data_IF_837968678197
#
_entry.id   IF_837968678197
#
_cell.length_a   1.000
_cell.length_b   1.000
_cell.length_c   1.000
_cell.angle_alpha   90.00
_cell.angle_beta   90.00
_cell.angle_gamma   90.00
#
_symmetry.space_group_name_H-M   'P 1'
#
loop_
_entity.id
_entity.type
_entity.pdbx_description
1 polymer ?
#
# COMPACT_ATOMS: atom_id res chain seq x y z
N UNK A 1 -35.05 13.55 21.00
CA UNK A 1 -33.77 13.49 20.88
C UNK A 1 -33.49 11.42 21.78
N UNK A 2 -32.78 11.06 21.23
CA UNK A 2 -32.50 9.93 21.05
C UNK A 2 -31.44 9.21 20.81
N UNK A 3 -30.42 9.78 21.54
CA UNK A 3 -28.72 9.61 20.82
C UNK A 3 -28.44 8.14 20.48
N UNK A 4 -28.18 7.45 19.55
CA UNK A 4 -27.39 6.16 18.93
C UNK A 4 -26.01 6.40 18.92
N UNK A 5 -25.56 6.34 20.28
CA UNK A 5 -24.47 6.30 20.54
C UNK A 5 -23.59 5.06 19.81
N UNK A 6 -23.05 4.74 18.81
CA UNK A 6 -22.43 3.86 17.63
C UNK A 6 -21.23 3.61 18.62
N UNK A 7 -21.10 2.47 18.81
CA UNK A 7 -20.00 2.13 19.64
C UNK A 7 -19.30 1.55 19.17
N UNK A 8 -17.85 2.43 19.36
CA UNK A 8 -16.60 2.64 19.14
C UNK A 8 -16.68 0.75 19.16
N UNK A 9 -15.82 0.53 18.47
CA UNK A 9 -15.55 -1.68 18.81
C UNK A 9 -14.36 -1.16 19.61
N UNK A 10 -14.80 -2.02 21.51
CA UNK A 10 -13.75 -2.32 21.88
C UNK A 10 -12.76 -3.52 21.57
N UNK A 11 -11.75 -3.39 20.02
CA UNK A 11 -10.80 -4.04 19.52
C UNK A 11 -9.99 -4.48 20.80
N UNK A 12 -10.25 -5.22 21.84
CA UNK A 12 -9.40 -5.99 22.41
C UNK A 12 -7.77 -6.37 21.80
N UNK A 13 -6.87 -6.09 21.90
CA UNK A 13 -6.04 -6.57 20.84
C UNK A 13 -5.85 -8.22 20.58
N UNK A 14 -6.33 -8.69 20.21
CA UNK A 14 -6.42 -10.46 20.04
C UNK A 14 -5.49 -10.98 19.86
N UNK A 15 -5.05 -11.59 20.88
CA UNK A 15 -3.60 -12.54 20.98
C UNK A 15 -3.29 -13.42 19.16
N UNK A 16 -2.18 -13.37 19.27
CA UNK A 16 -1.80 -13.68 17.56
C UNK A 16 -2.24 -15.17 17.63
N UNK A 17 -2.50 -15.93 18.58
CA UNK A 17 -3.06 -17.04 18.44
C UNK A 17 -4.62 -17.53 18.18
N UNK A 18 -5.56 -16.08 18.60
CA UNK A 18 -6.60 -16.25 18.75
C UNK A 18 -7.10 -15.81 16.79
N UNK A 19 -5.49 -14.95 16.74
CA UNK A 19 -5.71 -14.41 15.05
C UNK A 19 -5.45 -15.57 14.29
N UNK A 20 -4.81 -16.35 14.85
CA UNK A 20 -4.52 -17.75 13.51
C UNK A 20 -5.87 -18.34 13.95
N UNK A 21 -6.55 -18.81 14.52
CA UNK A 21 -7.67 -19.39 14.53
C UNK A 21 -8.50 -19.33 13.70
N UNK A 22 -8.98 -17.76 14.41
CA UNK A 22 -10.07 -17.02 13.01
C UNK A 22 -9.85 -17.17 11.90
N UNK A 23 -8.32 -17.03 11.08
CA UNK A 23 -7.29 -16.91 10.20
C UNK A 23 -8.01 -18.63 9.69
N UNK A 24 -7.17 -19.09 9.61
CA UNK A 24 -7.48 -20.78 9.44
C UNK A 24 -8.96 -21.21 9.58
N UNK A 25 -9.65 -20.87 10.15
CA UNK A 25 -11.44 -21.09 10.08
C UNK A 25 -11.72 -20.75 8.69
N UNK A 26 -11.44 -19.42 8.97
CA UNK A 26 -12.33 -18.55 7.53
C UNK A 26 -11.75 -19.10 6.06
N UNK A 27 -10.02 -19.69 5.85
CA UNK A 27 -9.55 -20.03 5.03
C UNK A 27 -10.00 -21.48 4.66
N UNK A 28 -10.50 -22.31 5.34
CA UNK A 28 -11.35 -23.62 5.87
C UNK A 28 -12.18 -23.78 4.96
N UNK A 29 -12.98 -22.84 4.77
CA UNK A 29 -14.06 -22.45 4.41
C UNK A 29 -14.45 -21.87 2.81
N UNK A 30 -13.66 -21.16 2.53
CA UNK A 30 -13.44 -20.24 1.95
C UNK A 30 -12.27 -20.39 0.48
N UNK A 31 -11.78 -21.35 0.89
CA UNK A 31 -10.78 -21.66 -0.35
C UNK A 31 -10.60 -23.45 -0.31
N UNK A 32 -9.67 -23.37 -1.45
CA UNK A 32 -9.07 -24.45 -2.06
C UNK A 32 -7.89 -25.13 -0.81
N UNK A 33 -8.55 -27.16 -0.59
CA UNK A 33 -7.80 -27.55 0.21
C UNK A 33 -6.63 -27.05 -0.02
N UNK A 34 -5.65 -27.12 -0.69
CA UNK A 34 -4.41 -26.41 -1.50
C UNK A 34 -4.04 -25.16 -0.38
N UNK A 35 -4.71 -24.43 -0.25
CA UNK A 35 -4.72 -23.35 -0.09
C UNK A 35 -4.11 -23.14 1.29
N UNK A 36 -5.97 -23.73 1.96
CA UNK A 36 -5.29 -24.11 3.20
C UNK A 36 -4.51 -25.06 3.56
N UNK A 37 -3.86 -25.84 2.94
CA UNK A 37 -2.76 -27.06 4.09
C UNK A 37 -1.72 -25.74 3.80
N UNK A 38 -1.26 -25.42 2.90
CA UNK A 38 0.12 -24.56 2.32
C UNK A 38 0.14 -23.25 4.13
N UNK A 39 -1.19 -22.86 3.93
CA UNK A 39 -1.32 -21.28 5.07
C UNK A 39 -0.87 -22.37 6.71
N UNK A 40 -1.59 -23.27 6.94
CA UNK A 40 -1.79 -24.20 8.12
C UNK A 40 -0.74 -25.10 8.13
N UNK A 41 0.43 -25.33 7.42
CA UNK A 41 1.88 -25.92 7.30
C UNK A 41 2.69 -24.67 7.79
N UNK A 42 2.63 -23.60 6.91
CA UNK A 42 3.27 -22.19 7.34
C UNK A 42 3.00 -21.76 8.80
N UNK A 43 2.01 -21.99 8.90
CA UNK A 43 1.28 -21.18 10.40
C UNK A 43 1.84 -22.32 11.36
N UNK A 44 1.38 -23.47 11.26
CA UNK A 44 2.42 -24.74 12.35
C UNK A 44 3.91 -24.34 12.63
N UNK A 45 4.48 -24.47 11.49
CA UNK A 45 5.80 -23.71 11.70
C UNK A 45 6.51 -22.68 12.47
N UNK A 46 5.74 -22.05 12.10
CA UNK A 46 5.80 -20.10 12.65
C UNK A 46 5.57 -20.64 14.45
N UNK A 47 4.46 -21.04 14.36
CA UNK A 47 4.13 -21.34 15.98
C UNK A 47 4.70 -21.80 16.61
N UNK A 48 5.86 -22.63 16.00
CA UNK A 48 6.76 -23.96 16.48
C UNK A 48 7.88 -22.67 16.73
N UNK A 49 8.54 -22.11 16.33
CA UNK A 49 9.58 -21.27 16.18
C UNK A 49 9.21 -20.07 17.10
N UNK A 50 8.29 -19.50 17.31
CA UNK A 50 8.24 -18.17 17.58
C UNK A 50 7.98 -18.24 19.20
N UNK A 51 8.33 -17.53 19.85
CA UNK A 51 8.35 -17.33 21.44
C UNK A 51 8.01 -16.10 21.98
N UNK A 52 7.28 -15.75 22.19
CA UNK A 52 6.99 -14.21 22.37
C UNK A 52 7.97 -13.66 23.87
N UNK A 53 9.04 -14.79 24.49
CA UNK A 53 10.20 -14.65 25.80
C UNK A 53 11.25 -14.42 25.12
N UNK A 54 11.75 -15.06 24.10
CA UNK A 54 12.57 -15.45 23.65
C UNK A 54 13.08 -14.92 22.56
N UNK A 55 12.36 -14.64 21.28
CA UNK A 55 12.38 -14.23 20.17
C UNK A 55 11.20 -12.60 20.07
N UNK A 56 11.57 -11.78 20.52
CA UNK A 56 10.76 -10.46 20.51
C UNK A 56 11.05 -9.82 19.88
N UNK A 57 10.11 -10.15 18.36
CA UNK A 57 10.89 -9.37 17.35
C UNK A 57 10.41 -8.25 17.50
N UNK A 58 11.10 -7.32 17.35
CA UNK A 58 10.76 -5.58 16.92
C UNK A 58 10.01 -5.04 16.03
N UNK A 59 9.81 -5.98 14.94
CA UNK A 59 8.32 -5.53 13.69
C UNK A 59 8.23 -6.58 13.36
N UNK A 60 6.63 -6.97 12.45
CA UNK A 60 6.79 -7.74 11.77
C UNK A 60 7.42 -8.13 10.95
N UNK A 61 8.21 -6.86 9.73
CA UNK A 61 9.16 -7.12 9.06
C UNK A 61 10.59 -8.05 9.64
N UNK A 62 11.11 -7.96 10.55
CA UNK A 62 11.98 -8.47 11.11
C UNK A 62 11.62 -10.08 12.23
N UNK A 63 10.38 -10.42 12.47
CA UNK A 63 9.73 -11.17 12.82
C UNK A 63 9.66 -12.36 11.44
N UNK A 64 9.39 -11.99 10.35
CA UNK A 64 9.55 -12.37 9.03
C UNK A 64 10.89 -12.56 8.69
N UNK A 65 11.90 -11.87 8.59
CA UNK A 65 13.06 -12.40 8.44
C UNK A 65 14.00 -13.17 9.24
N UNK A 66 13.83 -13.18 10.45
CA UNK A 66 14.56 -13.98 11.46
C UNK A 66 13.50 -15.15 11.23
N UNK A 67 12.68 -15.33 10.76
CA UNK A 67 11.51 -16.91 10.87
C UNK A 67 12.32 -17.16 9.37
N UNK A 68 12.48 -16.88 8.37
CA UNK A 68 13.15 -16.99 6.97
C UNK A 68 14.51 -17.44 7.01
N UNK A 69 15.82 -16.55 8.16
CA UNK A 69 16.97 -17.38 8.51
C UNK A 69 16.82 -18.52 9.49
N UNK A 70 15.93 -18.89 10.21
CA UNK A 70 15.91 -20.26 10.99
C UNK A 70 15.53 -21.24 9.55
N UNK A 71 14.50 -20.97 8.90
CA UNK A 71 14.00 -22.05 7.83
C UNK A 71 15.31 -22.72 6.90
N UNK A 72 15.99 -21.14 6.61
CA UNK A 72 17.36 -21.70 5.91
C UNK A 72 17.97 -21.76 6.50
N UNK A 73 18.71 -21.86 7.19
CA UNK A 73 20.31 -21.93 8.29
C UNK A 73 19.90 -23.43 9.35
N UNK A 74 18.97 -23.38 9.92
CA UNK A 74 18.41 -24.65 11.29
C UNK A 74 17.96 -25.47 10.34
N UNK A 75 17.15 -25.37 9.20
CA UNK A 75 16.39 -26.72 8.64
C UNK A 75 16.58 -26.72 7.59
N UNK A 76 17.69 -25.97 6.81
CA UNK A 76 18.36 -26.69 5.74
C UNK A 76 17.22 -26.52 4.59
N UNK A 77 15.93 -25.94 4.30
CA UNK A 77 14.85 -25.78 3.23
C UNK A 77 15.78 -24.95 2.16
N UNK A 78 14.93 -25.13 1.38
CA UNK A 78 15.68 -24.43 -0.15
C UNK A 78 14.36 -23.05 -0.26
N UNK A 79 15.22 -21.95 -0.83
CA UNK A 79 14.78 -20.58 -0.74
C UNK A 79 12.95 -21.08 -1.26
N UNK A 80 12.85 -21.21 -2.14
CA UNK A 80 11.36 -21.57 -3.03
C UNK A 80 10.31 -22.14 -2.06
N UNK A 81 10.94 -22.83 -0.87
CA UNK A 81 9.95 -23.72 0.31
C UNK A 81 9.93 -22.34 1.18
N UNK A 82 10.76 -21.84 1.47
CA UNK A 82 10.67 -20.70 2.22
C UNK A 82 10.02 -19.38 1.94
N UNK A 83 10.23 -18.81 0.57
CA UNK A 83 9.20 -17.83 -0.04
C UNK A 83 7.62 -18.46 -0.15
N UNK A 84 7.67 -19.75 -0.35
CA UNK A 84 5.93 -20.34 -0.11
C UNK A 84 5.67 -19.99 1.25
N UNK A 85 6.47 -20.12 2.32
CA UNK A 85 6.25 -20.26 3.70
C UNK A 85 5.81 -18.38 4.12
N UNK A 86 6.75 -17.56 4.03
CA UNK A 86 6.85 -16.16 3.80
C UNK A 86 5.30 -15.60 3.56
N UNK A 87 5.27 -16.00 1.98
CA UNK A 87 3.67 -15.48 1.21
C UNK A 87 2.70 -15.85 2.31
N UNK A 88 2.46 -17.33 2.95
CA UNK A 88 1.45 -17.23 3.84
C UNK A 88 1.31 -16.78 4.85
N UNK A 89 2.44 -16.54 5.83
CA UNK A 89 2.30 -15.54 6.52
C UNK A 89 2.18 -14.16 6.38
N UNK A 90 2.72 -13.50 5.60
CA UNK A 90 2.38 -12.18 4.86
C UNK A 90 0.71 -11.95 5.00
N UNK A 91 0.11 -13.08 4.29
CA UNK A 91 -1.47 -12.79 4.50
C UNK A 91 -1.82 -12.81 5.54
N UNK A 92 -1.11 -13.89 6.34
CA UNK A 92 -1.82 -13.92 8.39
C UNK A 92 -1.30 -12.84 8.78
N UNK A 93 0.08 -12.26 8.62
CA UNK A 93 0.54 -11.02 9.71
C UNK A 93 -0.30 -9.59 9.24
N UNK A 94 -1.05 -9.61 7.83
CA UNK A 94 -1.40 -8.50 7.68
C UNK A 94 -2.89 -8.45 8.05
N UNK A 95 -3.60 -9.67 7.93
CA UNK A 95 -4.47 -9.80 8.85
C UNK A 95 -4.50 -9.84 9.83
N UNK A 96 -3.45 -10.14 10.85
CA UNK A 96 -3.40 -10.15 12.54
C UNK A 96 -3.40 -7.98 12.73
N UNK A 97 -2.55 -7.75 12.22
CA UNK A 97 -2.34 -5.96 12.10
C UNK A 97 -3.29 -5.18 11.49
N UNK A 98 -4.09 -5.50 10.77
CA UNK A 98 -5.11 -5.07 10.03
C UNK A 98 -4.64 -3.91 9.12
N UNK A 99 -3.57 -4.72 7.93
CA UNK A 99 -2.45 -4.11 7.11
C UNK A 99 -2.42 -4.78 6.37
N UNK A 100 -2.32 -3.88 4.66
CA UNK A 100 -1.74 -4.20 3.53
C UNK A 100 -0.32 -5.44 3.53
N UNK A 101 -0.34 -6.25 2.55
CA UNK A 101 0.58 -7.42 2.53
C UNK A 101 1.46 -7.28 1.97
N UNK A 102 1.75 -5.87 1.02
CA UNK A 102 2.45 -4.82 0.51
C UNK A 102 3.33 -4.31 1.35
N UNK A 103 2.29 -3.64 2.44
CA UNK A 103 3.43 -3.12 3.30
C UNK A 103 4.61 -3.71 4.33
N UNK A 104 3.79 -4.74 4.22
CA UNK A 104 4.52 -5.90 5.27
C UNK A 104 6.09 -6.64 4.29
N UNK A 105 5.75 -6.65 2.91
CA UNK A 105 6.32 -6.94 2.20
C UNK A 105 7.54 -6.16 2.20
N UNK A 106 7.21 -4.87 1.96
CA UNK A 106 8.41 -3.91 1.79
C UNK A 106 9.02 -4.04 3.25
N UNK A 107 8.73 -3.83 4.38
CA UNK A 107 9.39 -4.38 5.64
C UNK A 107 10.26 -5.56 5.98
N UNK A 108 9.58 -6.38 5.40
CA UNK A 108 10.34 -7.62 5.28
C UNK A 108 12.01 -7.51 4.06
N UNK A 109 11.61 -6.50 3.17
CA UNK A 109 12.70 -6.45 2.48
C UNK A 109 13.77 -5.54 2.56
N UNK A 110 13.71 -4.58 3.22
CA UNK A 110 14.43 -4.00 4.06
C UNK A 110 15.41 -5.23 4.94
N UNK A 111 14.98 -5.86 5.84
CA UNK A 111 15.33 -6.56 7.05
C UNK A 111 16.50 -7.89 6.04
N UNK A 112 15.85 -8.30 5.24
CA UNK A 112 16.64 -9.40 4.15
C UNK A 112 17.71 -8.71 4.01
N UNK A 113 17.92 -7.46 3.48
CA UNK A 113 19.66 -6.70 3.10
C UNK A 113 19.76 -6.69 4.56
N UNK A 114 19.58 -7.01 5.82
CA UNK A 114 20.42 -7.49 6.96
C UNK A 114 20.53 -8.53 7.49
N UNK A 115 19.67 -9.38 6.87
CA UNK A 115 19.79 -11.20 7.00
C UNK A 115 21.23 -11.82 7.51
N UNK A 116 21.72 -12.15 8.12
CA UNK A 116 23.27 -12.84 8.40
C UNK A 116 22.86 -14.44 8.00
N UNK A 117 22.61 -14.67 6.86
CA UNK A 117 22.46 -16.08 5.71
C UNK A 117 23.23 -15.70 4.34
N UNK A 118 23.26 -17.06 3.67
CA UNK A 118 24.29 -17.35 2.54
C UNK A 118 23.74 -16.00 1.37
N UNK A 119 24.59 -15.63 0.49
CA UNK A 119 24.57 -14.36 -0.29
C UNK A 119 23.65 -14.49 -1.45
N UNK A 120 23.66 -15.92 -1.70
CA UNK A 120 22.81 -16.20 -2.89
C UNK A 120 21.36 -17.08 -2.26
N UNK A 121 21.12 -17.15 -1.06
CA UNK A 121 19.39 -16.98 -0.61
C UNK A 121 18.99 -15.51 -0.52
N UNK A 122 19.87 -14.56 -0.06
CA UNK A 122 19.86 -13.55 0.10
C UNK A 122 19.10 -12.30 -0.87
N UNK A 123 19.90 -12.99 -2.35
CA UNK A 123 19.52 -12.35 -3.83
C UNK A 123 18.14 -12.89 -4.08
N UNK A 124 18.35 -14.21 -3.75
CA UNK A 124 16.71 -14.76 -4.30
C UNK A 124 15.52 -14.30 -3.63
N UNK A 125 15.75 -14.42 -2.15
CA UNK A 125 14.54 -13.90 -1.26
C UNK A 125 14.75 -12.39 -1.70
N UNK A 126 15.36 -11.15 -2.18
CA UNK A 126 15.43 -9.84 -2.58
C UNK A 126 14.32 -9.66 -3.78
N UNK A 127 15.22 -10.96 -4.72
CA UNK A 127 14.17 -10.97 -6.14
C UNK A 127 12.39 -10.88 -5.88
N UNK A 128 12.66 -12.39 -5.31
CA UNK A 128 10.98 -12.83 -5.02
C UNK A 128 10.38 -11.30 -4.15
N UNK A 129 10.86 -10.86 -2.97
CA UNK A 129 9.96 -10.24 -1.74
C UNK A 129 10.23 -8.42 -2.30
N UNK A 130 11.72 -8.26 -3.43
CA UNK A 130 12.17 -6.80 -3.85
C UNK A 130 10.65 -6.14 -3.97
N UNK A 131 10.72 -4.91 -3.40
CA UNK A 131 9.59 -3.43 -4.03
C UNK A 131 10.66 -2.43 -3.42
N UNK A 132 11.09 -1.65 -4.52
CA UNK A 132 11.81 -0.61 -4.15
C UNK A 132 11.94 0.26 -5.78
N UNK A 133 11.28 1.54 -5.44
CA UNK A 133 11.40 2.65 -6.20
C UNK A 133 12.53 3.23 -6.92
N UNK A 134 12.88 3.17 -8.30
CA UNK A 134 14.47 3.53 -8.45
C UNK A 134 14.67 5.32 -8.41
N UNK A 135 15.69 5.78 -7.88
CA UNK A 135 16.25 7.31 -7.53
C UNK A 135 15.77 8.25 -8.34
N UNK A 136 15.78 7.55 -9.64
CA UNK A 136 15.22 8.47 -10.64
C UNK A 136 13.47 8.82 -10.82
N UNK A 137 12.60 7.63 -10.67
CA UNK A 137 11.45 7.49 -10.46
C UNK A 137 10.96 8.26 -9.35
N UNK A 138 11.36 8.01 -8.17
CA UNK A 138 11.65 9.06 -6.81
C UNK A 138 11.27 10.62 -7.61
N UNK A 139 12.23 10.64 -7.71
CA UNK A 139 13.01 12.79 -8.21
C UNK A 139 11.63 13.31 -9.45
N UNK A 140 11.15 12.21 -10.07
CA UNK A 140 10.19 12.45 -11.45
C UNK A 140 8.54 12.47 -10.77
N UNK A 141 8.69 11.53 -9.53
CA UNK A 141 7.31 12.07 -8.70
C UNK A 141 7.34 12.67 -8.02
N UNK A 142 8.22 13.54 -7.12
CA UNK A 142 8.32 14.36 -6.57
C UNK A 142 8.66 15.39 -7.31
N UNK A 143 8.72 15.91 -8.38
CA UNK A 143 8.79 16.63 -9.35
C UNK A 143 7.28 16.99 -9.69
N UNK A 144 6.74 15.55 -10.13
CA UNK A 144 4.75 16.12 -10.44
C UNK A 144 4.27 16.55 -9.33
N UNK A 145 4.75 16.21 -8.40
CA UNK A 145 3.84 16.52 -6.64
C UNK A 145 3.86 17.85 -6.43
N UNK A 146 5.45 18.18 -6.80
CA UNK A 146 5.19 20.25 -6.90
C UNK A 146 4.91 20.98 -7.31
N UNK A 147 4.73 20.30 -8.77
CA UNK A 147 4.19 20.92 -9.89
C UNK A 147 2.51 20.71 -9.84
N UNK A 148 2.08 19.91 -9.30
CA UNK A 148 0.21 19.72 -8.99
C UNK A 148 0.21 20.75 -7.91
N UNK A 149 0.65 20.63 -6.81
CA UNK A 149 0.08 21.71 -5.94
C UNK A 149 0.33 23.24 -6.45
N UNK A 150 1.51 23.28 -7.08
CA UNK A 150 1.79 24.81 -7.60
C UNK A 150 0.88 25.28 -8.63
N UNK A 151 0.66 24.26 -9.46
CA UNK A 151 -0.49 24.56 -10.95
C UNK A 151 -1.40 24.27 -11.25
N UNK A 152 -1.83 23.18 -10.43
CA UNK A 152 -3.00 22.14 -11.04
C UNK A 152 -3.71 21.75 -9.43
N UNK A 153 -3.63 22.95 -8.45
CA UNK A 153 -4.49 22.43 -6.88
C UNK A 153 -5.66 22.16 -6.59
N UNK A 154 -5.79 21.30 -6.32
CA UNK A 154 -7.65 20.40 -6.49
C UNK A 154 -7.84 20.06 -7.41
N UNK A 155 -7.14 19.93 -8.36
CA UNK A 155 -7.45 18.91 -9.78
C UNK A 155 -8.34 17.68 -9.34
N UNK A 156 -8.78 16.95 -10.46
CA UNK A 156 -8.65 15.20 -10.32
C UNK A 156 -7.42 14.69 -9.79
N UNK A 157 -6.90 15.26 -10.67
CA UNK A 157 -4.77 14.25 -10.95
C UNK A 157 -4.34 14.66 -10.13
N UNK A 158 -4.60 15.82 -9.33
CA UNK A 158 -3.67 16.20 -7.88
C UNK A 158 -4.53 15.34 -6.90
N UNK A 159 -5.47 15.79 -6.64
CA UNK A 159 -6.08 14.64 -5.63
C UNK A 159 -5.62 13.30 -5.92
N UNK A 160 -5.99 12.59 -7.19
CA UNK A 160 -5.79 10.95 -7.24
C UNK A 160 -4.55 11.09 -6.84
N UNK A 161 -3.26 11.51 -7.47
CA UNK A 161 -1.89 11.48 -6.54
C UNK A 161 -1.65 11.22 -5.41
N UNK A 162 -2.23 12.58 -5.01
CA UNK A 162 -1.45 12.52 -3.35
C UNK A 162 -2.35 11.05 -3.04
N UNK A 163 -3.69 10.89 -2.95
CA UNK A 163 -4.30 10.05 -2.36
C UNK A 163 -3.62 8.47 -2.02
N UNK A 164 -3.19 8.48 -3.99
CA UNK A 164 -2.30 7.21 -3.74
C UNK A 164 -0.79 7.07 -3.01
N UNK A 165 -0.06 8.34 -2.66
CA UNK A 165 0.75 8.89 -1.93
C UNK A 165 0.26 8.31 -0.48
N UNK A 166 -0.73 8.87 0.30
CA UNK A 166 -1.51 8.77 1.75
C UNK A 166 -1.76 7.27 2.07
N UNK A 167 -2.16 6.62 0.83
CA UNK A 167 -3.12 5.95 1.28
C UNK A 167 -2.06 4.35 1.36
N UNK A 168 -0.86 4.59 0.47
CA UNK A 168 -0.05 3.48 -0.13
C UNK A 168 -0.70 2.43 -0.76
N UNK A 169 -1.80 2.67 -1.65
CA UNK A 169 -2.50 1.85 -2.35
C UNK A 169 -2.40 1.45 -3.63
N UNK A 170 -2.95 0.52 -4.56
CA UNK A 170 -2.76 0.86 -5.67
C UNK A 170 -3.75 1.38 -6.56
N UNK A 171 -3.51 2.28 -7.76
CA UNK A 171 -4.26 3.34 -8.04
C UNK A 171 -5.41 2.59 -9.26
N UNK A 172 -5.92 1.06 -8.39
CA UNK A 172 -7.34 0.90 -9.05
C UNK A 172 -7.59 1.09 -7.99
N UNK A 173 -7.52 0.25 -6.78
CA UNK A 173 -8.25 0.40 -5.55
C UNK A 173 -8.66 2.20 -4.97
N UNK A 174 -7.53 3.09 -5.36
CA UNK A 174 -8.21 4.59 -5.16
C UNK A 174 -9.15 5.16 -6.12
N UNK A 175 -9.16 4.57 -7.51
CA UNK A 175 -10.19 4.82 -8.25
C UNK A 175 -11.85 4.19 -8.10
N UNK A 176 -11.41 2.79 -7.53
CA UNK A 176 -12.41 2.59 -6.71
C UNK A 176 -13.37 3.19 -6.10
N UNK A 177 -12.97 4.31 -5.33
CA UNK A 177 -13.35 4.53 -3.89
C UNK A 177 -14.85 5.84 -4.28
N UNK A 178 -15.89 5.62 -3.52
CA UNK A 178 -16.59 6.41 -3.41
C UNK A 178 -16.34 7.74 -2.67
N UNK A 179 -17.25 8.86 -2.56
CA UNK A 179 -17.56 9.93 -1.46
C UNK A 179 -17.97 9.39 -0.46
N UNK A 180 -18.55 8.31 -0.40
CA UNK A 180 -18.55 7.85 1.71
C UNK A 180 -17.75 7.08 1.61
N UNK A 181 -16.48 6.87 1.01
CA UNK A 181 -15.41 5.97 1.93
C UNK A 181 -14.29 6.86 2.39
N UNK A 182 -14.53 8.37 2.15
CA UNK A 182 -13.60 9.78 2.42
C UNK A 182 -14.92 10.57 3.58
N UNK A 183 -14.55 10.13 5.18
CA UNK A 183 -14.29 10.93 6.41
C UNK A 183 -13.74 12.67 6.14
N UNK A 184 -13.81 13.40 5.65
CA UNK A 184 -12.98 14.44 5.61
C UNK A 184 -12.85 15.17 6.54
N UNK A 185 -14.09 15.02 7.81
CA UNK A 185 -13.93 15.85 8.82
C UNK A 185 -13.06 15.28 10.30
N UNK A 186 -13.23 13.68 9.98
CA UNK A 186 -11.98 12.76 10.92
C UNK A 186 -10.94 12.84 10.42
N UNK A 187 -10.34 12.99 8.98
CA UNK A 187 -9.15 12.89 8.43
C UNK A 187 -8.72 11.59 8.18
N UNK A 188 -9.80 10.90 7.87
CA UNK A 188 -9.82 9.15 6.89
C UNK A 188 -10.12 8.78 5.97
N UNK A 189 -10.01 7.84 5.55
CA UNK A 189 -10.52 7.13 4.31
C UNK A 189 -9.80 5.63 4.10
N UNK A 190 -11.82 5.15 4.13
CA UNK A 190 -11.87 4.13 3.98
C UNK A 190 -11.00 3.38 2.46
N UNK A 191 -10.01 2.88 2.21
CA UNK A 191 -9.50 1.87 1.31
C UNK A 191 -9.88 0.56 1.21
N UNK A 192 -10.51 -0.10 -0.29
CA UNK A 192 -10.96 -1.55 0.05
C UNK A 192 -8.92 -2.25 -0.27
N UNK A 193 -9.13 -3.37 -0.11
CA UNK A 193 -7.88 -3.96 0.11
C UNK A 193 -8.05 -4.82 -1.44
N UNK A 194 -7.02 -5.13 -2.16
CA UNK A 194 -7.27 -5.52 -3.73
C UNK A 194 -7.59 -7.17 -3.21
N UNK A 195 -8.44 -7.76 -4.08
CA UNK A 195 -9.32 -8.99 -4.29
C UNK A 195 -8.14 -9.90 -4.55
N UNK A 196 -7.24 -9.27 -4.84
CA UNK A 196 -5.95 -10.55 -5.22
C UNK A 196 -5.66 -10.86 -3.93
N UNK A 197 -5.64 -10.29 -2.87
CA UNK A 197 -5.23 -10.67 -1.73
C UNK A 197 -6.15 -11.67 -0.70
N UNK A 198 -5.58 -12.41 -0.04
CA UNK A 198 -5.85 -14.04 0.19
C UNK A 198 -7.20 -13.17 1.31
N UNK A 199 -7.11 -12.22 2.47
CA UNK A 199 -7.74 -12.01 2.98
C UNK A 199 -8.92 -11.22 2.72
N UNK A 200 -8.58 -9.90 1.86
CA UNK A 200 -9.79 -9.71 1.09
C UNK A 200 -10.56 -10.83 0.38
N UNK A 201 -9.94 -11.77 -0.29
CA UNK A 201 -11.06 -12.68 -1.11
C UNK A 201 -11.62 -13.31 -0.59
N UNK A 202 -11.36 -13.64 1.23
CA UNK A 202 -11.96 -14.43 2.26
C UNK A 202 -12.76 -14.06 3.37
N UNK A 203 -12.85 -12.27 3.18
CA UNK A 203 -13.65 -11.96 3.79
C UNK A 203 -13.44 -11.45 5.02
N UNK A 204 -11.97 -11.88 5.48
CA UNK A 204 -11.30 -11.37 6.47
C UNK A 204 -10.92 -9.90 6.87
N UNK A 205 -10.29 -9.66 6.00
CA UNK A 205 -10.19 -8.32 5.80
C UNK A 205 -10.49 -7.44 4.61
N UNK A 206 -11.44 -6.28 4.76
CA UNK A 206 -11.24 -6.21 3.27
C UNK A 206 -11.25 -4.47 2.84
N UNK A 207 -10.95 -3.66 3.47
CA UNK A 207 -10.42 -2.29 3.77
C UNK A 207 -9.72 -1.80 4.69
N UNK A 208 -8.48 -0.86 4.61
CA UNK A 208 -7.50 -0.65 5.66
C UNK A 208 -8.30 1.26 5.56
N UNK A 209 -8.28 1.37 7.14
CA UNK A 209 -8.53 2.92 7.40
C UNK A 209 -7.27 3.40 7.05
N UNK A 210 -7.26 4.83 6.54
CA UNK A 210 -5.57 5.53 6.44
C UNK A 210 -5.93 7.12 6.73
N UNK A 211 -5.34 7.60 7.51
CA UNK A 211 -5.21 9.05 7.67
C UNK A 211 -4.81 9.66 6.70
N UNK A 212 -5.40 10.75 6.33
CA UNK A 212 -5.63 11.71 5.38
C UNK A 212 -4.64 13.19 6.20
N UNK A 213 -3.81 13.35 5.26
CA UNK A 213 -2.97 14.70 6.07
C UNK A 213 -3.67 15.98 6.03
N UNK A 214 -4.05 17.00 6.80
CA UNK A 214 -4.78 18.10 6.51
C UNK A 214 -4.49 18.69 5.07
N UNK A 215 -3.24 18.78 4.51
CA UNK A 215 -3.10 19.17 3.22
C UNK A 215 -3.93 18.46 2.26
N UNK A 216 -3.83 16.96 2.56
CA UNK A 216 -4.52 16.03 1.12
C UNK A 216 -6.01 16.39 1.56
N UNK A 217 -6.89 16.86 2.88
CA UNK A 217 -7.80 17.39 3.21
C UNK A 217 -8.28 18.09 2.36
N UNK A 218 -7.57 19.36 2.22
CA UNK A 218 -8.03 20.47 1.94
C UNK A 218 -8.24 19.95 0.30
N UNK A 219 -6.73 19.34 -0.40
CA UNK A 219 -7.08 19.56 -1.48
C UNK A 219 -8.23 18.28 -1.95
N UNK A 220 -8.48 17.14 -1.30
CA UNK A 220 -9.76 16.64 -1.70
C UNK A 220 -11.18 17.02 -1.24
N UNK A 221 -11.13 18.58 -0.54
CA UNK A 221 -12.25 19.34 -0.18
C UNK A 221 -12.68 20.34 -1.73
N UNK A 222 -11.17 20.72 -1.49
CA UNK A 222 -11.28 21.60 -2.78
C UNK A 222 -11.59 20.96 -4.59
N UNK A 223 -11.13 19.72 -4.59
CA UNK A 223 -11.29 18.87 -5.78
C UNK A 223 -13.01 18.39 -5.80
N UNK A 224 -13.27 17.71 -4.76
CA UNK A 224 -14.76 17.64 -4.46
C UNK A 224 -15.76 18.67 -4.40
N UNK A 225 -15.78 20.26 -4.44
CA UNK A 225 -16.36 20.85 -4.73
C UNK A 225 -16.16 21.96 -6.40
N UNK A 226 -15.45 22.18 -6.62
CA UNK A 226 -15.32 22.90 -7.13
C UNK A 226 -14.56 22.11 -9.22
N UNK A 227 -14.24 20.51 -8.48
CA UNK A 227 -13.60 20.28 -9.92
C UNK A 227 -14.23 18.93 -10.42
N UNK A 228 -14.87 17.87 -9.17
CA UNK A 228 -15.45 17.05 -9.60
C UNK A 228 -16.97 17.34 -10.37
N UNK A 229 -16.88 16.16 -11.64
CA UNK A 229 -18.26 15.82 -12.10
C UNK A 229 -19.00 15.15 -11.48
N UNK A 230 -20.20 15.97 -11.53
CA UNK A 230 -21.66 15.55 -10.87
C UNK A 230 -22.17 13.96 -12.34
N UNK A 231 -21.83 13.08 -11.67
CA UNK A 231 -21.95 11.48 -12.69
C UNK A 231 -23.60 11.82 -13.13
N UNK A 232 -24.35 11.28 -14.34
CA UNK A 232 -25.88 11.66 -14.71
C UNK A 232 -26.40 10.36 -13.98
N UNK A 233 -25.85 9.24 -13.47
CA UNK A 233 -26.50 7.84 -13.42
C UNK A 233 -26.58 7.79 -11.65
N UNK A 234 -27.91 7.73 -11.29
CA UNK A 234 -28.47 7.79 -10.25
C UNK A 234 -27.91 6.58 -9.37
N UNK A 235 -26.49 6.00 -8.19
CA UNK A 235 -26.45 4.98 -7.34
C UNK A 235 -25.26 5.10 -6.66
N UNK A 236 -24.33 4.88 -7.44
CA UNK A 236 -22.66 5.36 -7.05
C UNK A 236 -22.65 6.55 -7.12
N UNK A 237 -21.46 7.16 -6.04
CA UNK A 237 -21.31 8.53 -6.26
C UNK A 237 -19.92 8.36 -6.02
N UNK A 238 -19.07 7.67 -7.24
CA UNK A 238 -17.51 8.05 -7.46
C UNK A 238 -17.07 8.84 -6.63
N UNK A 239 -15.69 8.92 -6.46
CA UNK A 239 -14.91 10.11 -5.64
C UNK A 239 -14.28 10.57 -6.90
N UNK A 240 -13.62 9.79 -8.10
CA UNK A 240 -13.25 10.52 -9.24
C UNK A 240 -13.84 10.34 -10.50
N UNK A 241 -14.36 11.35 -10.96
CA UNK A 241 -15.19 11.24 -12.16
C UNK A 241 -14.67 12.03 -13.41
N UNK A 242 -15.82 11.82 -14.54
CA UNK A 242 -15.37 12.40 -15.93
C UNK A 242 -17.01 12.65 -15.74
N UNK A 243 -17.20 13.57 -16.95
CA UNK A 243 -18.58 13.81 -17.41
C UNK A 243 -19.67 12.24 -17.93
N UNK A 244 -19.04 11.33 -17.72
CA UNK A 244 -19.74 10.02 -18.28
C UNK A 244 -19.99 9.02 -17.06
N UNK A 245 -19.62 9.70 -15.48
CA UNK A 245 -19.44 8.90 -14.06
C UNK A 245 -18.01 8.91 -14.12
N UNK A 246 -17.28 7.24 -13.64
CA UNK A 246 -16.55 6.98 -13.29
C UNK A 246 -15.69 6.97 -13.83
N UNK A 247 -14.28 8.11 -13.72
CA UNK A 247 -13.02 7.67 -14.43
C UNK A 247 -12.87 6.42 -14.83
N UNK A 248 -11.98 6.19 -15.85
CA UNK A 248 -11.45 5.01 -16.28
C UNK A 248 -10.06 4.61 -16.07
N UNK A 249 -9.33 3.75 -15.68
CA UNK A 249 -7.90 3.24 -15.75
C UNK A 249 -7.39 4.64 -16.50
N UNK A 250 -7.78 3.99 -17.87
CA UNK A 250 -6.83 5.01 -18.98
C UNK A 250 -7.02 6.52 -18.97
N UNK A 251 -8.29 6.67 -18.36
CA UNK A 251 -8.07 8.06 -18.10
C UNK A 251 -7.49 9.06 -17.27
N UNK A 252 -7.58 8.09 -15.88
CA UNK A 252 -6.46 8.56 -14.90
C UNK A 252 -5.07 7.92 -14.91
N UNK A 253 -4.50 7.27 -16.04
CA UNK A 253 -3.40 7.10 -16.16
C UNK A 253 -3.17 8.02 -17.33
N UNK A 254 -3.66 8.10 -18.27
CA UNK A 254 -3.51 9.55 -19.04
C UNK A 254 -3.25 10.66 -18.25
N UNK A 255 -4.18 11.36 -17.45
CA UNK A 255 -4.24 12.86 -16.61
C UNK A 255 -3.05 12.74 -16.02
N UNK A 256 -2.75 11.37 -15.78
CA UNK A 256 -0.86 11.39 -15.00
C UNK A 256 -0.21 11.80 -15.51
N UNK A 257 0.14 10.71 -16.72
CA UNK A 257 1.29 10.60 -17.85
C UNK A 257 1.18 12.34 -18.27
N UNK A 258 0.48 13.22 -18.63
CA UNK A 258 0.33 14.41 -18.63
C UNK A 258 0.65 15.24 -18.13
N UNK A 259 0.47 15.34 -16.73
CA UNK A 259 0.62 16.28 -15.87
C UNK A 259 2.22 15.91 -15.54
N UNK A 260 2.47 14.82 -15.87
CA UNK A 260 4.41 14.57 -15.75
C UNK A 260 4.88 15.25 -17.13
N UNK A 261 4.08 14.68 -17.94
CA UNK A 261 5.12 16.13 -19.12
C UNK A 261 5.31 17.39 -18.54
N UNK A 262 3.99 17.92 -18.60
CA UNK A 262 3.82 19.25 -18.08
C UNK A 262 5.15 19.45 -16.68
N UNK A 263 4.97 18.81 -15.61
CA UNK A 263 6.06 19.28 -14.59
C UNK A 263 7.45 18.93 -15.16
N UNK A 264 7.70 18.07 -15.81
CA UNK A 264 8.79 18.00 -16.91
C UNK A 264 9.06 19.19 -17.24
N UNK A 265 8.53 19.90 -18.56
CA UNK A 265 8.74 21.08 -19.20
C UNK A 265 8.52 22.20 -17.91
N UNK A 266 7.72 22.34 -17.24
CA UNK A 266 7.74 23.18 -16.21
C UNK A 266 8.90 23.72 -15.50
N UNK A 267 9.66 22.18 -14.88
CA UNK A 267 11.13 22.42 -13.89
C UNK A 267 12.12 22.80 -15.21
N UNK A 268 11.93 22.79 -16.43
CA UNK A 268 13.31 22.80 -17.41
C UNK A 268 12.99 24.09 -18.20
N UNK A 269 11.70 24.61 -18.03
CA UNK A 269 11.86 26.46 -17.78
C UNK A 269 12.09 27.32 -16.55
N UNK A 270 11.91 26.83 -15.44
CA UNK A 270 12.32 27.09 -14.12
C UNK A 270 13.44 27.01 -13.84
N UNK A 271 14.67 26.64 -14.62
CA UNK A 271 16.03 26.50 -14.56
C UNK A 271 17.05 27.59 -14.93
N UNK A 272 16.18 27.32 -16.70
CA UNK A 272 16.62 28.87 -17.64
C UNK A 272 15.93 30.50 -16.69
N UNK A 273 15.12 30.39 -16.10
CA UNK A 273 15.05 31.63 -15.57
C UNK A 273 15.87 31.58 -14.11
N UNK A 274 16.47 30.67 -13.88
CA UNK A 274 17.32 31.02 -12.02
C UNK A 274 18.21 29.65 -12.04
N UNK A 275 19.40 29.81 -12.33
CA UNK A 275 20.14 28.84 -12.54
C UNK A 275 21.02 28.07 -11.29
N UNK A 276 20.61 28.92 -10.35
CA UNK A 276 21.21 28.50 -8.89
C UNK A 276 20.43 27.13 -8.60
N UNK A 277 18.82 26.83 -8.71
CA UNK A 277 18.31 25.71 -8.87
C UNK A 277 19.15 24.58 -9.20
N UNK A 278 20.26 23.76 -8.65
CA UNK A 278 20.77 22.44 -8.96
C UNK A 278 19.72 21.11 -8.67
N UNK A 279 18.30 21.30 -8.92
CA UNK A 279 17.92 20.00 -9.00
C UNK A 279 18.48 19.41 -10.18
N UNK A 280 18.55 18.00 -9.57
CA UNK A 280 18.78 17.11 -10.75
C UNK A 280 17.43 16.82 -11.66
N UNK A 281 17.23 17.14 -12.01
CA UNK A 281 16.00 17.08 -13.34
C UNK A 281 16.20 16.37 -14.65
N UNK A 282 17.34 16.47 -15.09
CA UNK A 282 17.71 16.01 -16.63
C UNK A 282 17.31 14.71 -17.35
N UNK A 283 16.77 14.04 -16.15
CA UNK A 283 16.41 12.85 -16.68
C UNK A 283 14.77 12.23 -16.20
N UNK A 284 14.06 12.95 -15.54
CA UNK A 284 12.56 13.11 -15.48
C UNK A 284 11.80 12.20 -16.67
N UNK A 285 11.55 11.15 -16.69
CA UNK A 285 10.65 10.01 -16.90
C UNK A 285 9.14 10.59 -17.21
N UNK A 286 8.35 10.39 -18.08
CA UNK A 286 6.91 10.30 -17.64
C UNK A 286 6.45 9.11 -16.76
N UNK A 287 5.90 9.93 -15.58
CA UNK A 287 5.48 9.29 -14.38
C UNK A 287 4.31 8.27 -14.86
N UNK A 288 3.95 7.39 -14.16
CA UNK A 288 2.76 6.72 -14.74
C UNK A 288 1.75 6.08 -13.13
N UNK A 289 0.84 6.06 -12.78
CA UNK A 289 0.52 5.80 -11.45
C UNK A 289 0.98 4.78 -10.52
N UNK A 290 0.75 3.68 -11.25
CA UNK A 290 1.93 2.52 -10.50
C UNK A 290 3.71 3.18 -10.37
N UNK A 291 4.12 4.07 -10.42
CA UNK A 291 5.31 4.28 -10.32
C UNK A 291 5.09 5.22 -9.15
N UNK A 292 3.72 6.01 -9.13
CA UNK A 292 3.79 6.63 -7.61
C UNK A 292 3.38 6.15 -6.55
N UNK A 293 2.28 5.17 -6.92
CA UNK A 293 2.42 3.51 -6.04
C UNK A 293 3.98 2.91 -5.02
N UNK A 294 4.71 2.59 -6.24
CA UNK A 294 6.04 2.23 -5.79
C UNK A 294 6.80 3.38 -4.76
N UNK A 295 6.69 4.47 -5.37
CA UNK A 295 7.15 5.47 -4.78
C UNK A 295 6.53 5.40 -2.87
N UNK A 296 5.60 5.75 -3.14
CA UNK A 296 4.43 5.97 -1.87
C UNK A 296 5.07 4.58 -0.61
N UNK A 297 5.26 3.14 -1.41
CA UNK A 297 5.39 2.17 -0.66
C UNK A 297 6.67 2.03 -0.14
N UNK A 298 7.44 3.24 -0.73
CA UNK A 298 9.58 2.45 -0.69
C UNK A 298 9.24 3.36 0.50
N UNK A 299 8.30 4.87 0.48
CA UNK A 299 8.45 5.58 1.62
C UNK A 299 7.98 5.18 2.83
N UNK A 300 7.29 3.92 3.42
CA UNK A 300 7.32 3.49 4.57
C UNK A 300 8.80 2.79 5.11
N UNK A 301 9.94 2.82 4.70
CA UNK A 301 10.93 2.46 5.31
C UNK A 301 11.72 3.64 6.06
N UNK A 302 10.95 4.82 6.03
CA UNK A 302 11.35 5.99 6.59
C UNK A 302 10.65 6.47 7.84
N UNK A 303 9.42 6.05 7.70
CA UNK A 303 8.28 6.10 8.87
C UNK A 303 8.29 5.87 10.01
N UNK A 304 9.14 4.81 10.62
CA UNK A 304 9.26 3.57 11.47
C UNK A 304 10.29 4.21 13.19
#
# INVERSE_FOLDING_TARGET
MTGRSGGFGDHSLKTLEESRKTYLQSLRVSTADATFFSHQNALRKFFSWYSPTANKPDSPGNTLAEFAKHLLTTLGQSVDTVAGHIHSLLNFLAFHHQSSPDELRVRLFSEIQLLSCPESAKESLSKEFGFQAGSEITRSVDALRAYLRQRQYGTRTHAYVELILAARARPTQIRLLNRSDLHLDEQTASIPLSETYLIAATGLHNEQTVDLPPDLTNVLETYIEHERKTPSQSGCQPLFTTIHGRASVGTLRRSVKLASEKARDYHCATRETNPDDRSPVDSVTAVVPSDIYRVALSDVENTS
#
